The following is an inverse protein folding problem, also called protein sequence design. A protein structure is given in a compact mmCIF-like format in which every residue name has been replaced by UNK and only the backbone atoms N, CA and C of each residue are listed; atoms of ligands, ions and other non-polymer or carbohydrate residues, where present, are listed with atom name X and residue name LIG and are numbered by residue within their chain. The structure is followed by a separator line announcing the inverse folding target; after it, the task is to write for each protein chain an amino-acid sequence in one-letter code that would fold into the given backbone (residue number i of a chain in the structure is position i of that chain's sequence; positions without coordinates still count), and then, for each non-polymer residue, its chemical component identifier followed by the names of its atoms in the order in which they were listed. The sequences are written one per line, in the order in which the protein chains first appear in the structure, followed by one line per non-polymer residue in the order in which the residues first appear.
data_IF_461483165430
#
_entry.id   IF_461483165430
#
_cell.length_a   1.000
_cell.length_b   1.000
_cell.length_c   1.000
_cell.angle_alpha   90.00
_cell.angle_beta   90.00
_cell.angle_gamma   90.00
#
_symmetry.space_group_name_H-M   'P 1'
#
loop_
_entity.id
_entity.type
_entity.pdbx_description
1 polymer ?
#
# COMPACT_ATOMS: atom_id res chain seq x y z
N UNK A 1 -17.32 9.46 3.05
CA UNK A 1 -17.02 8.62 2.24
C UNK A 1 -15.93 7.62 2.23
N UNK A 2 -16.06 6.04 2.69
CA UNK A 2 -15.13 5.42 2.57
C UNK A 2 -14.74 4.80 1.55
N UNK A 3 -13.62 4.92 0.66
CA UNK A 3 -12.52 4.56 -0.06
C UNK A 3 -12.37 3.19 -0.04
N UNK A 4 -12.94 2.78 0.28
CA UNK A 4 -13.10 0.46 0.01
C UNK A 4 -12.60 0.57 -1.45
N UNK A 5 -11.18 1.27 -1.66
CA UNK A 5 -10.79 0.59 -3.14
C UNK A 5 -10.56 -1.05 -2.63
N UNK A 6 -11.15 -2.03 -2.93
CA UNK A 6 -10.52 -3.13 -3.00
C UNK A 6 -9.02 -3.56 -3.48
N UNK A 7 -8.11 -3.43 -2.46
CA UNK A 7 -7.33 -4.27 -2.87
C UNK A 7 -7.11 -5.72 -3.15
N UNK A 8 -7.70 -5.40 -4.68
CA UNK A 8 -7.52 -6.59 -5.28
C UNK A 8 -6.40 -7.11 -5.62
N UNK A 9 -6.40 -7.81 -5.20
CA UNK A 9 -5.06 -9.22 -5.50
C UNK A 9 -4.79 -9.01 -7.11
N UNK A 10 -4.39 -7.98 -8.05
CA UNK A 10 -4.76 -8.07 -9.48
C UNK A 10 -3.42 -9.39 -9.96
N UNK A 11 -3.81 -10.10 -9.88
CA UNK A 11 -2.49 -11.23 -10.52
C UNK A 11 -2.28 -11.05 -11.67
N UNK A 12 -2.93 -10.28 -12.71
CA UNK A 12 -2.13 -10.08 -13.90
C UNK A 12 -1.42 -8.87 -13.89
N UNK A 13 -1.53 -7.82 -13.07
CA UNK A 13 -0.93 -6.40 -13.46
C UNK A 13 0.21 -5.67 -13.32
N UNK A 14 0.68 -4.95 -13.87
CA UNK A 14 2.29 -4.58 -14.26
C UNK A 14 3.01 -4.94 -12.84
N UNK A 15 3.91 -5.24 -12.67
CA UNK A 15 4.85 -5.24 -11.18
C UNK A 15 5.29 -3.80 -11.21
N UNK A 16 5.29 -3.49 -10.01
CA UNK A 16 5.66 -2.19 -9.78
C UNK A 16 6.94 -2.01 -9.62
N UNK A 17 8.13 -1.49 -8.86
CA UNK A 17 9.59 -1.43 -8.57
C UNK A 17 9.28 -1.45 -7.13
N UNK A 18 10.00 -2.92 -6.60
CA UNK A 18 9.81 -2.95 -5.37
C UNK A 18 10.58 -2.12 -4.11
N UNK A 19 11.48 -1.45 -4.77
CA UNK A 19 12.35 -0.48 -3.92
C UNK A 19 11.64 0.63 -3.32
N UNK A 20 10.82 1.16 -4.63
CA UNK A 20 10.10 2.33 -4.52
C UNK A 20 8.80 2.18 -3.76
N UNK A 21 8.19 0.88 -4.03
CA UNK A 21 6.95 1.04 -2.90
C UNK A 21 7.35 0.64 -1.66
N UNK A 22 8.29 -0.33 -1.46
CA UNK A 22 8.59 -0.14 0.22
C UNK A 22 9.58 1.54 0.82
N UNK A 23 9.73 2.41 -0.17
CA UNK A 23 10.11 3.44 0.27
C UNK A 23 8.74 4.08 1.11
N UNK A 24 7.16 3.73 -0.03
CA UNK A 24 6.04 4.26 0.24
C UNK A 24 5.36 4.28 1.79
N UNK A 25 5.85 2.72 1.78
CA UNK A 25 5.19 1.88 2.54
C UNK A 25 5.88 2.50 3.97
N UNK A 26 7.35 2.26 4.26
CA UNK A 26 8.48 3.15 5.04
C UNK A 26 7.78 4.35 5.39
N UNK A 27 7.28 5.26 4.70
CA UNK A 27 6.96 6.49 4.60
C UNK A 27 5.79 6.69 5.31
N UNK A 28 4.71 5.77 5.44
CA UNK A 28 3.39 5.28 6.01
C UNK A 28 3.38 4.90 7.16
N UNK A 29 4.27 3.94 7.50
CA UNK A 29 4.79 3.75 8.76
C UNK A 29 5.53 4.17 9.84
N UNK A 30 6.35 5.09 8.97
CA UNK A 30 6.37 6.43 10.04
C UNK A 30 5.49 7.22 10.53
N UNK A 31 4.02 7.55 9.35
CA UNK A 31 2.82 8.09 9.83
C UNK A 31 1.86 7.77 10.93
N UNK A 32 1.64 6.13 10.78
CA UNK A 32 1.58 5.82 12.00
C UNK A 32 1.38 5.94 13.50
N UNK A 33 3.00 6.04 13.85
CA UNK A 33 3.10 7.01 15.38
C UNK A 33 2.55 8.18 15.74
N UNK A 34 2.13 8.77 14.92
CA UNK A 34 1.45 10.08 15.00
C UNK A 34 0.01 10.15 14.71
N UNK A 35 -0.69 9.15 13.52
CA UNK A 35 -2.00 9.07 13.25
C UNK A 35 -2.21 7.90 13.19
N UNK A 36 -2.40 6.74 14.16
CA UNK A 36 -3.60 5.42 14.41
C UNK A 36 -4.72 5.07 13.58
N UNK A 37 -5.16 6.53 13.14
CA UNK A 37 -6.61 6.32 12.13
C UNK A 37 -6.30 5.78 11.30
N UNK A 38 -5.09 5.67 10.51
CA UNK A 38 -4.48 5.13 8.72
C UNK A 38 -3.74 3.63 9.48
N UNK A 39 -3.48 3.20 10.51
CA UNK A 39 -2.62 1.87 10.76
C UNK A 39 -3.74 0.69 10.01
N UNK A 40 -4.65 0.49 9.88
CA UNK A 40 -5.31 -0.45 9.32
C UNK A 40 -5.28 -0.41 7.42
N UNK A 41 -5.59 0.99 7.17
CA UNK A 41 -5.18 1.23 5.90
C UNK A 41 -4.36 0.67 5.30
N UNK A 42 -2.85 1.30 6.08
CA UNK A 42 -1.04 0.76 5.92
C UNK A 42 -1.06 -0.82 6.13
N UNK A 43 -1.56 -1.15 7.23
CA UNK A 43 -1.65 -2.70 6.93
C UNK A 43 -2.39 -3.81 5.87
N UNK A 44 -2.88 -3.15 5.59
CA UNK A 44 -3.50 -3.95 4.26
C UNK A 44 -2.65 -3.94 3.17
N UNK A 45 -1.92 -2.41 2.92
CA UNK A 45 -1.10 -2.61 1.54
C UNK A 45 0.37 -2.66 2.38
N UNK A 46 1.09 -3.14 3.30
CA UNK A 46 1.92 -3.89 3.95
C UNK A 46 2.20 -4.78 3.29
N UNK A 47 1.07 -5.95 3.02
CA UNK A 47 0.97 -7.38 2.57
C UNK A 47 1.10 -7.86 1.22
N UNK A 48 1.56 -6.34 0.17
CA UNK A 48 1.68 -6.49 -1.22
C UNK A 48 3.36 -5.88 -1.62
N UNK A 49 3.83 -5.81 -0.21
CA UNK A 49 5.50 -4.98 -0.62
C UNK A 49 6.41 -6.48 -1.06
N UNK A 50 5.96 -7.36 -0.86
CA UNK A 50 6.95 -8.24 -1.58
C UNK A 50 6.72 -8.70 -3.53
N UNK A 51 5.08 -8.08 -3.67
CA UNK A 51 5.00 -8.03 -5.04
C UNK A 51 4.06 -6.95 -5.46
N UNK A 52 4.71 -5.80 -5.23
CA UNK A 52 3.88 -4.74 -5.34
C UNK A 52 3.25 -4.65 -6.88
N UNK A 53 2.27 -4.41 -7.29
CA UNK A 53 1.74 -3.93 -8.49
C UNK A 53 0.86 -3.07 -8.27
N UNK A 54 0.65 -2.43 -10.27
CA UNK A 54 0.04 -1.18 -10.15
C UNK A 54 -1.03 -0.53 -9.27
N UNK A 55 -1.65 -1.21 -9.39
CA UNK A 55 -3.09 -1.40 -8.43
C UNK A 55 -2.98 -1.25 -6.71
N UNK A 56 -2.13 -1.65 -6.46
CA UNK A 56 -1.33 -1.86 -5.39
C UNK A 56 -0.64 -0.17 -4.92
N UNK A 57 0.01 0.11 -5.78
CA UNK A 57 0.83 1.81 -5.87
C UNK A 57 0.10 2.81 -5.91
N UNK A 58 -1.39 2.33 -7.03
CA UNK A 58 -2.33 4.14 -6.75
C UNK A 58 -3.49 3.80 -5.72
N UNK A 59 -3.39 2.16 -4.85
CA UNK A 59 -3.77 2.60 -3.38
C UNK A 59 -3.05 3.52 -2.54
N UNK A 60 -1.92 3.34 -2.70
CA UNK A 60 -0.36 3.07 -1.98
C UNK A 60 -0.37 4.77 -1.95
N UNK A 61 -0.46 5.28 -3.26
CA UNK A 61 -0.55 6.82 -3.45
C UNK A 61 -1.98 8.00 -2.80
#
# INVERSE_FOLDING_TARGET
MGTNSKLDADEHGPMVNETMYRGIIGSMLYLIESRPDIVFSVGMRARFQACPKESHLKAAK
#
